data_IF_323922342558
#
_entry.id   IF_323922342558
#
_cell.length_a   1.000
_cell.length_b   1.000
_cell.length_c   1.000
_cell.angle_alpha   90.00
_cell.angle_beta   90.00
_cell.angle_gamma   90.00
#
_symmetry.space_group_name_H-M   'P 1'
#
loop_
_entity.id
_entity.type
_entity.pdbx_description
1 polymer ?
#
# COMPACT_ATOMS: atom_id res chain seq x y z
N UNK A 1 9.48 0.45 -7.87
CA UNK A 1 9.66 0.44 -6.49
C UNK A 1 11.11 1.80 -5.83
N UNK A 2 11.10 1.63 -4.62
CA UNK A 2 11.91 2.75 -3.81
C UNK A 2 11.83 4.30 -4.71
N UNK A 3 12.73 4.08 -6.02
CA UNK A 3 13.18 5.33 -6.55
C UNK A 3 11.47 5.84 -7.22
N UNK A 4 10.73 4.98 -7.61
CA UNK A 4 9.88 5.46 -8.23
C UNK A 4 9.05 6.02 -6.91
N UNK A 5 8.33 5.50 -5.64
CA UNK A 5 7.54 5.91 -4.44
C UNK A 5 8.57 7.28 -4.38
N UNK A 6 9.52 7.47 -4.64
CA UNK A 6 10.26 8.76 -3.89
C UNK A 6 9.86 9.97 -4.99
N UNK A 7 9.96 9.75 -5.80
CA UNK A 7 9.17 10.50 -7.22
C UNK A 7 7.62 10.75 -7.39
N UNK A 8 6.87 9.68 -6.80
CA UNK A 8 5.82 9.52 -6.54
C UNK A 8 5.06 10.33 -4.99
N UNK A 9 5.82 10.67 -4.26
CA UNK A 9 5.47 11.37 -2.86
C UNK A 9 6.06 12.79 -3.29
N UNK A 10 7.03 12.83 -3.75
CA UNK A 10 7.68 14.36 -4.71
C UNK A 10 6.43 14.97 -5.24
N UNK A 11 5.66 14.56 -6.02
CA UNK A 11 5.17 14.64 -7.55
C UNK A 11 3.57 14.98 -6.56
N UNK A 12 3.52 14.25 -5.71
CA UNK A 12 2.16 14.38 -4.71
C UNK A 12 2.54 15.14 -3.45
N UNK A 13 3.07 15.59 -2.85
CA UNK A 13 3.37 16.24 -1.77
C UNK A 13 2.77 17.41 -1.06
N UNK A 14 1.82 18.00 -2.35
CA UNK A 14 0.81 18.78 -2.41
C UNK A 14 -1.00 18.67 -2.60
N UNK A 15 -0.83 17.22 -2.23
CA UNK A 15 -2.05 16.56 -2.77
C UNK A 15 -2.21 15.87 -1.36
N UNK A 16 -3.66 15.60 -1.38
CA UNK A 16 -4.41 14.66 -0.53
C UNK A 16 -4.12 13.29 -0.62
N UNK A 17 -2.96 12.88 -0.70
CA UNK A 17 -1.77 11.65 -0.64
C UNK A 17 -1.12 11.14 0.37
N UNK A 18 -0.55 9.68 0.35
CA UNK A 18 0.24 9.30 1.71
C UNK A 18 1.01 7.94 1.00
N UNK A 19 1.79 7.51 1.18
CA UNK A 19 2.93 6.62 1.14
C UNK A 19 3.16 6.28 2.61
N UNK A 20 2.52 4.51 3.07
CA UNK A 20 3.40 4.10 3.78
C UNK A 20 3.80 2.95 3.26
N UNK A 21 5.22 3.13 4.26
CA UNK A 21 5.89 1.44 3.82
C UNK A 21 5.64 0.38 5.09
N UNK A 22 5.96 -0.51 4.63
CA UNK A 22 6.14 -1.54 5.95
C UNK A 22 7.02 -2.56 5.31
N UNK A 23 8.26 -2.97 6.16
CA UNK A 23 9.23 -3.51 5.65
C UNK A 23 9.82 -4.79 6.70
N UNK A 24 9.73 -5.95 5.91
CA UNK A 24 10.24 -7.23 6.50
C UNK A 24 11.85 -7.92 6.26
N UNK A 25 12.72 -6.60 6.08
CA UNK A 25 14.14 -6.93 6.87
C UNK A 25 14.58 -6.95 8.24
N UNK A 26 15.53 -7.40 8.59
CA UNK A 26 16.26 -7.55 10.02
C UNK A 26 16.01 -6.03 10.02
N UNK A 27 16.30 -5.56 11.64
CA UNK A 27 16.23 -4.01 11.84
C UNK A 27 17.00 -3.36 10.97
N UNK A 28 18.29 -4.00 11.54
CA UNK A 28 19.49 -3.19 11.36
C UNK A 28 19.93 -2.98 9.56
N UNK A 29 19.08 -3.78 9.01
CA UNK A 29 19.24 -3.58 6.81
C UNK A 29 18.39 -2.76 7.17
N UNK A 30 16.79 -2.76 7.87
CA UNK A 30 15.66 -1.92 7.66
C UNK A 30 16.11 -0.41 7.85
N UNK A 31 17.07 0.03 9.13
CA UNK A 31 17.65 1.10 9.56
C UNK A 31 18.70 1.77 8.65
N UNK A 32 19.37 0.98 8.05
CA UNK A 32 20.10 1.35 7.18
C UNK A 32 20.01 1.85 5.84
N UNK A 33 18.68 1.13 4.99
CA UNK A 33 18.49 0.63 3.89
C UNK A 33 17.38 1.95 3.60
N UNK A 34 16.64 2.66 4.75
CA UNK A 34 15.55 4.08 4.77
C UNK A 34 16.49 4.55 4.31
N UNK A 35 17.67 4.92 5.04
CA UNK A 35 18.48 6.12 4.78
C UNK A 35 19.40 6.38 3.63
N UNK A 36 19.91 5.33 3.43
CA UNK A 36 20.61 5.25 1.87
C UNK A 36 19.78 5.15 0.63
N UNK A 37 18.66 5.06 1.24
CA UNK A 37 17.53 5.13 -0.51
C UNK A 37 16.77 6.41 -0.38
N UNK A 38 16.70 7.41 0.74
CA UNK A 38 16.20 8.27 1.15
C UNK A 38 14.67 8.62 0.85
N UNK A 39 14.24 7.37 1.78
CA UNK A 39 12.93 7.19 2.45
C UNK A 39 12.42 8.18 3.32
N UNK A 40 11.31 9.09 2.83
CA UNK A 40 11.10 10.13 3.49
C UNK A 40 9.87 10.27 4.09
N UNK A 41 8.98 8.87 3.35
CA UNK A 41 7.53 8.46 3.81
C UNK A 41 7.75 7.73 5.17
N UNK A 42 6.02 8.03 6.01
CA UNK A 42 6.60 6.82 7.29
C UNK A 42 6.75 5.87 7.10
N UNK A 43 7.38 5.25 7.65
CA UNK A 43 8.06 3.57 7.09
C UNK A 43 8.28 2.97 8.06
N UNK A 44 7.51 1.25 8.54
CA UNK A 44 7.52 0.69 9.77
C UNK A 44 8.62 -0.63 9.92
N UNK A 45 9.44 -0.71 10.61
CA UNK A 45 9.76 -2.54 10.72
C UNK A 45 8.46 -3.31 11.08
N UNK A 46 8.26 -4.41 10.55
CA UNK A 46 7.64 -5.83 10.95
C UNK A 46 8.17 -6.68 11.20
N UNK A 47 8.73 -6.25 12.24
CA UNK A 47 9.30 -7.87 13.31
C UNK A 47 10.59 -8.45 12.58
N UNK A 48 10.88 -8.08 11.28
CA UNK A 48 12.04 -8.63 10.93
C UNK A 48 11.99 -10.05 10.21
N UNK A 49 11.04 -10.41 9.84
CA UNK A 49 10.14 -11.88 9.29
C UNK A 49 9.23 -11.19 8.23
N UNK A 50 9.27 -12.11 7.12
CA UNK A 50 8.33 -11.81 5.94
C UNK A 50 7.03 -12.26 6.33
N UNK A 51 6.56 -12.42 7.46
CA UNK A 51 5.08 -12.62 8.27
C UNK A 51 4.91 -12.24 9.68
N UNK A 52 5.69 -10.57 9.12
CA UNK A 52 5.04 -9.47 10.19
C UNK A 52 3.66 -9.36 11.05
N UNK A 53 3.72 -8.72 12.12
CA UNK A 53 2.44 -8.86 12.63
C UNK A 53 1.54 -8.08 11.62
N UNK A 54 2.25 -6.61 10.52
CA UNK A 54 1.36 -6.17 10.04
C UNK A 54 0.68 -7.28 8.90
N UNK A 55 1.93 -7.31 8.39
CA UNK A 55 2.01 -7.91 7.02
C UNK A 55 0.91 -9.45 7.04
N UNK A 56 1.45 -10.25 7.91
CA UNK A 56 -0.08 -10.82 8.31
C UNK A 56 -1.65 -10.59 8.99
N UNK A 57 -1.33 -9.56 9.07
CA UNK A 57 -2.83 -9.15 9.71
C UNK A 57 -3.07 -8.67 8.04
N UNK A 58 -2.62 -7.88 7.31
CA UNK A 58 -3.36 -7.65 5.78
C UNK A 58 -2.66 -8.64 4.94
N UNK A 59 -3.23 -9.96 5.13
CA UNK A 59 -2.71 -11.01 4.02
C UNK A 59 -1.70 -11.31 2.78
N UNK A 60 -0.66 -10.50 3.41
CA UNK A 60 0.23 -10.52 2.70
C UNK A 60 1.56 -11.82 2.63
N UNK A 61 1.41 -12.53 1.56
CA UNK A 61 1.57 -13.39 1.44
C UNK A 61 3.20 -13.52 0.38
N UNK A 62 3.31 -12.40 -0.19
CA UNK A 62 4.77 -12.15 -1.07
C UNK A 62 5.23 -11.04 -0.97
N UNK A 63 6.56 -10.56 -1.25
CA UNK A 63 7.01 -9.19 -1.15
C UNK A 63 7.83 -8.83 -2.43
N UNK A 64 7.38 -7.80 -2.88
CA UNK A 64 6.58 -6.87 -2.53
C UNK A 64 5.11 -6.77 -2.61
N UNK A 65 4.05 -6.68 -2.14
CA UNK A 65 3.02 -6.40 -2.35
C UNK A 65 2.71 -4.97 -1.86
N UNK A 66 1.59 -3.79 -2.96
CA UNK A 66 1.22 -2.88 -3.03
C UNK A 66 -0.24 -2.97 -2.65
N UNK A 67 -1.02 -2.39 -1.95
CA UNK A 67 -2.81 -1.63 -1.71
C UNK A 67 -2.36 -0.27 -2.42
N UNK A 68 -3.37 0.19 -2.81
CA UNK A 68 -3.62 1.21 -3.02
C UNK A 68 -4.99 1.62 -2.47
N UNK A 69 -5.51 2.60 -1.63
CA UNK A 69 -6.68 2.57 -0.83
C UNK A 69 -7.76 4.02 -1.33
N UNK A 70 -8.44 4.45 -1.39
CA UNK A 70 -9.55 5.30 -1.27
C UNK A 70 -9.57 6.49 -0.16
N UNK A 71 -10.10 7.48 -0.24
CA UNK A 71 -10.16 7.95 0.68
C UNK A 71 -11.11 7.69 1.82
N UNK A 72 -12.08 6.59 1.75
CA UNK A 72 -12.75 5.83 2.58
C UNK A 72 -12.14 4.70 3.30
N UNK A 73 -10.85 4.72 2.73
CA UNK A 73 -10.02 3.23 3.42
C UNK A 73 -10.39 1.94 2.87
N UNK A 74 -10.83 1.96 1.42
CA UNK A 74 -11.10 1.15 0.77
C UNK A 74 -10.12 0.26 -0.46
N UNK A 75 -9.58 -0.66 -0.18
CA UNK A 75 -8.86 -1.13 -1.00
C UNK A 75 -9.18 -1.23 -2.40
N UNK A 76 -9.08 -0.69 -3.67
CA UNK A 76 -9.27 -0.54 -4.86
C UNK A 76 -7.83 -0.85 -6.18
N UNK A 77 -7.17 -1.13 -5.29
CA UNK A 77 -6.27 -1.90 -6.69
C UNK A 77 -4.89 -2.23 -5.66
N UNK A 78 -4.44 -3.45 -5.85
CA UNK A 78 -3.40 -4.62 -5.24
C UNK A 78 -2.36 -4.93 -6.32
N UNK A 79 -1.07 -4.80 -6.02
CA UNK A 79 -0.55 -5.15 -6.87
C UNK A 79 0.68 -4.42 -8.01
N UNK A 80 -0.54 -3.22 -8.12
CA UNK A 80 -0.23 -2.10 -9.21
C UNK A 80 1.17 -1.51 -8.88
N UNK A 81 2.40 -1.09 -9.98
CA UNK A 81 3.48 -0.50 -9.80
C UNK A 81 3.67 0.10 -11.14
N UNK A 82 4.84 1.14 -10.79
CA UNK A 82 5.27 1.97 -11.70
C UNK A 82 4.18 2.63 -11.98
N UNK A 83 4.24 3.00 -13.62
CA UNK A 83 3.08 3.75 -14.15
C UNK A 83 1.48 3.61 -14.02
N UNK A 84 1.69 2.00 -13.09
CA UNK A 84 -0.01 1.31 -13.47
C UNK A 84 -0.09 1.80 -11.69
N UNK A 85 0.79 2.14 -11.00
CA UNK A 85 0.39 2.75 -9.54
C UNK A 85 0.16 4.20 -9.59
N UNK A 86 0.86 4.63 -10.10
CA UNK A 86 0.60 6.45 -10.57
C UNK A 86 -1.02 6.95 -11.20
N UNK A 87 -1.39 5.72 -12.36
CA UNK A 87 -2.25 5.78 -12.84
C UNK A 87 -3.73 5.69 -11.54
N UNK A 88 -3.17 4.48 -10.59
CA UNK A 88 -4.38 4.27 -9.98
C UNK A 88 -4.77 5.20 -8.76
N UNK A 89 -3.46 5.82 -8.42
CA UNK A 89 -3.51 6.91 -7.21
C UNK A 89 -4.03 8.27 -7.95
N UNK A 90 -3.84 8.33 -8.81
CA UNK A 90 -4.32 9.67 -9.99
C UNK A 90 -5.96 9.44 -10.26
N UNK A 91 -6.14 8.04 -10.66
CA UNK A 91 -7.66 7.62 -10.37
C UNK A 91 -8.31 8.11 -9.09
N UNK A 92 -7.96 7.76 -7.97
CA UNK A 92 -8.39 7.80 -6.93
C UNK A 92 -8.39 9.00 -6.28
N UNK A 93 -7.28 10.45 -6.82
CA UNK A 93 -7.25 11.41 -6.58
C UNK A 93 -8.35 12.58 -7.13
N UNK A 94 -8.66 12.05 -8.34
CA UNK A 94 -9.81 12.49 -9.16
C UNK A 94 -11.07 12.14 -8.44
N UNK A 95 -11.42 10.93 -8.67
CA UNK A 95 -12.47 10.31 -7.55
C UNK A 95 -13.03 11.65 -6.20
N UNK A 96 -12.06 11.41 -5.32
CA UNK A 96 -12.09 11.79 -4.38
C UNK A 96 -12.69 13.88 -4.73
N UNK A 97 -11.99 14.11 -5.66
CA UNK A 97 -12.47 15.79 -5.72
C UNK A 97 -13.40 15.66 -6.49
N UNK A 98 -14.38 14.68 -7.07
CA UNK A 98 -15.79 14.98 -7.38
C UNK A 98 -15.23 14.97 -8.80
N UNK A 99 -13.69 15.10 -9.59
CA UNK A 99 -14.09 15.15 -10.93
C UNK A 99 -14.23 13.90 -11.56
N UNK A 100 -15.23 13.88 -12.69
CA UNK A 100 -15.72 13.71 -13.86
C UNK A 100 -14.45 12.06 -14.36
N UNK A 101 -14.46 11.03 -13.90
CA UNK A 101 -13.43 9.65 -14.52
C UNK A 101 -12.88 10.16 -15.68
N UNK A 102 -11.84 10.43 -16.57
CA UNK A 102 -11.30 10.32 -17.51
C UNK A 102 -11.95 8.50 -18.43
N UNK A 103 -12.89 9.32 -19.22
CA UNK A 103 -13.57 8.06 -19.77
C UNK A 103 -12.50 6.94 -20.37
N UNK A 104 -12.82 5.82 -19.95
CA UNK A 104 -11.43 4.63 -20.31
C UNK A 104 -11.19 3.98 -21.88
N UNK A 105 -10.35 4.81 -22.22
CA UNK A 105 -9.87 4.65 -23.13
C UNK A 105 -8.40 3.63 -22.95
N UNK A 106 -8.82 2.00 -22.80
CA UNK A 106 -8.24 0.89 -23.15
C UNK A 106 -6.59 0.90 -22.04
N UNK A 107 -7.19 0.21 -21.17
CA UNK A 107 -6.33 -0.78 -20.47
C UNK A 107 -6.69 -1.71 -20.06
N UNK A 108 -7.26 -2.90 -20.59
CA UNK A 108 -8.38 -4.49 -19.95
C UNK A 108 -7.40 -4.48 -18.48
N UNK A 109 -8.29 -4.50 -17.52
CA UNK A 109 -7.86 -4.81 -16.25
C UNK A 109 -8.55 -6.37 -16.70
N UNK A 110 -7.57 -7.45 -16.75
CA UNK A 110 -7.94 -8.43 -15.76
C UNK A 110 -8.58 -8.33 -14.77
N UNK A 111 -10.11 -8.75 -14.64
CA UNK A 111 -11.26 -8.58 -13.55
C UNK A 111 -10.45 -9.36 -12.40
N UNK A 112 -10.41 -8.35 -11.46
CA UNK A 112 -9.99 -9.36 -10.48
C UNK A 112 -11.72 -8.94 -9.32
N UNK A 113 -12.66 -10.57 -9.69
CA UNK A 113 -13.76 -10.42 -9.29
C UNK A 113 -13.62 -10.54 -7.67
N UNK A 114 -12.95 -9.58 -7.29
CA UNK A 114 -13.12 -9.37 -5.50
C UNK A 114 -13.87 -8.56 -5.55
N UNK A 115 -14.73 -8.57 -4.54
CA UNK A 115 -15.60 -7.37 -3.74
C UNK A 115 -14.84 -6.43 -2.55
N UNK A 116 -14.75 -5.05 -3.15
CA UNK A 116 -13.99 -4.14 -2.32
C UNK A 116 -14.08 -4.78 -0.94
N UNK A 117 -12.60 -4.70 -0.39
CA UNK A 117 -12.39 -5.34 1.05
C UNK A 117 -12.17 -3.91 1.96
N UNK A 118 -12.97 -3.77 3.00
CA UNK A 118 -12.51 -2.56 4.22
C UNK A 118 -11.25 -3.30 4.34
N UNK A 119 -10.29 -1.80 4.26
CA UNK A 119 -9.02 -2.45 5.04
C UNK A 119 -8.75 -3.34 6.62
N UNK A 120 -9.95 -2.47 7.42
CA UNK A 120 -10.24 -3.11 8.57
C UNK A 120 -10.86 -4.54 8.90
N UNK A 121 -11.73 -4.82 7.63
CA UNK A 121 -12.26 -6.44 8.51
C UNK A 121 -10.73 -7.34 7.81
N UNK A 122 -9.29 -7.32 7.49
CA UNK A 122 -8.17 -7.90 8.07
C UNK A 122 -7.67 -8.20 9.41
N UNK A 123 -8.34 -7.94 10.15
CA UNK A 123 -7.96 -8.32 11.52
C UNK A 123 -8.58 -9.69 11.87
N UNK A 124 -7.88 -10.69 11.82
CA UNK A 124 -7.95 -11.95 12.93
C UNK A 124 -8.96 -12.01 14.35
N UNK A 125 -9.25 -12.60 14.52
CA UNK A 125 -10.12 -12.50 16.00
C UNK A 125 -8.40 -12.78 17.03
N UNK A 126 -8.20 -11.98 17.89
CA UNK A 126 -7.82 -11.82 19.26
C UNK A 126 -7.51 -13.94 19.38
N UNK A 127 -6.44 -14.35 19.13
CA UNK A 127 -7.00 -16.03 19.75
C UNK A 127 -6.55 -15.38 21.29
N UNK A 128 -7.66 -15.59 22.22
CA UNK A 128 -7.96 -15.84 23.91
C UNK A 128 -6.56 -16.59 23.93
N UNK A 129 -5.41 -16.32 25.02
CA UNK A 129 -4.94 -17.04 25.70
C UNK A 129 -5.90 -17.29 26.72
N UNK A 130 -6.25 -18.98 26.78
CA UNK A 130 -6.70 -20.01 27.24
C UNK A 130 -5.56 -20.06 28.27
N UNK A 131 -6.18 -19.53 29.70
CA UNK A 131 -5.02 -20.19 30.71
C UNK A 131 -4.92 -21.19 31.60
N UNK A 132 -4.48 -22.06 31.28
CA UNK A 132 -4.04 -23.11 32.27
C UNK A 132 -2.49 -23.25 33.18
#
# INVERSE_FOLDING_TARGET
MIPHERTLVKRLQDQPFALVGINSDNEERYRKERVEMEVTWPSFFDGGATGGPIASQWGVTGWPTIYVLDHEGRIRFKGVRNEAMDRAVDTLLAEMKGAPLPESEAAKPEKSTGESIPAARLIPPAKKKSGL
#
